data_IF_639296869558
#
_entry.id   IF_639296869558
#
_cell.length_a   1.000
_cell.length_b   1.000
_cell.length_c   1.000
_cell.angle_alpha   90.00
_cell.angle_beta   90.00
_cell.angle_gamma   90.00
#
_symmetry.space_group_name_H-M   'P 1'
#
loop_
_entity.id
_entity.type
_entity.pdbx_description
1 polymer ?
#
# COMPACT_ATOMS: atom_id res chain seq x y z
N UNK A 1 -31.52 -5.60 -19.43
CA UNK A 1 -32.73 -6.15 -19.10
C UNK A 1 -33.04 -6.78 -18.08
N UNK A 2 -33.51 -6.56 -16.87
CA UNK A 2 -33.29 -7.39 -15.28
C UNK A 2 -34.23 -8.36 -15.80
N UNK A 3 -33.59 -9.33 -15.35
CA UNK A 3 -34.40 -11.07 -15.09
C UNK A 3 -35.29 -11.02 -14.77
N UNK A 4 -36.59 -11.46 -14.69
CA UNK A 4 -38.01 -11.36 -14.05
C UNK A 4 -37.85 -11.84 -12.60
N UNK A 5 -37.40 -12.23 -11.88
CA UNK A 5 -36.66 -12.79 -11.17
C UNK A 5 -35.87 -11.98 -9.93
N UNK A 6 -35.29 -10.74 -10.61
CA UNK A 6 -34.41 -9.77 -9.89
C UNK A 6 -35.84 -9.27 -9.37
N UNK A 7 -36.84 -8.39 -10.56
CA UNK A 7 -38.24 -7.82 -10.07
C UNK A 7 -38.96 -8.42 -8.65
N UNK A 8 -39.15 -9.60 -8.72
CA UNK A 8 -39.65 -10.35 -8.14
C UNK A 8 -39.39 -10.33 -6.13
N UNK A 9 -37.70 -10.34 -6.79
CA UNK A 9 -37.14 -10.38 -5.13
C UNK A 9 -37.04 -8.83 -4.45
N UNK A 10 -36.77 -7.85 -5.35
CA UNK A 10 -36.91 -6.65 -5.22
C UNK A 10 -38.23 -6.31 -4.46
N UNK A 11 -39.52 -6.70 -4.98
CA UNK A 11 -41.09 -6.44 -4.64
C UNK A 11 -41.06 -7.40 -3.35
N UNK A 12 -40.53 -8.26 -3.08
CA UNK A 12 -40.39 -8.61 -1.87
C UNK A 12 -39.81 -8.06 -0.57
N UNK A 13 -38.46 -7.98 -0.96
CA UNK A 13 -37.72 -7.07 0.01
C UNK A 13 -38.53 -5.74 0.28
N UNK A 14 -39.11 -5.09 -0.88
CA UNK A 14 -39.60 -3.84 -0.57
C UNK A 14 -41.13 -4.17 0.96
N UNK A 15 -41.77 -5.21 0.24
CA UNK A 15 -42.50 -5.35 1.39
C UNK A 15 -42.47 -5.66 2.91
N UNK A 16 -41.41 -6.51 2.84
CA UNK A 16 -40.72 -6.93 4.01
C UNK A 16 -40.33 -6.06 4.95
N UNK A 17 -39.76 -5.06 4.30
CA UNK A 17 -39.49 -3.64 5.23
C UNK A 17 -40.53 -2.97 5.82
N UNK A 18 -41.48 -2.41 4.46
CA UNK A 18 -43.24 -1.83 4.88
C UNK A 18 -43.38 -2.87 6.10
N UNK A 19 -43.72 -4.29 6.05
CA UNK A 19 -43.72 -5.07 7.13
C UNK A 19 -43.26 -4.46 8.10
N UNK A 20 -42.11 -4.48 8.47
CA UNK A 20 -40.95 -4.51 9.68
C UNK A 20 -40.97 -2.85 10.54
N UNK A 21 -41.77 -1.82 9.36
CA UNK A 21 -41.26 -0.68 10.04
C UNK A 21 -42.09 -0.28 11.02
N UNK A 22 -43.26 -0.75 11.18
CA UNK A 22 -44.21 -0.09 12.22
C UNK A 22 -43.69 -1.36 13.40
N UNK A 23 -43.06 -2.07 13.60
CA UNK A 23 -42.29 -3.04 14.48
C UNK A 23 -41.29 -2.57 15.07
N UNK A 24 -40.56 -1.45 14.73
CA UNK A 24 -39.04 -1.43 14.37
C UNK A 24 -39.18 -0.01 15.79
N UNK A 25 -38.83 0.35 16.84
CA UNK A 25 -38.40 1.29 17.48
C UNK A 25 -37.10 1.93 17.08
N UNK A 26 -37.49 3.33 17.26
CA UNK A 26 -36.43 4.10 16.76
C UNK A 26 -35.15 3.94 17.28
N UNK A 27 -33.89 4.08 16.30
CA UNK A 27 -32.89 4.24 17.37
C UNK A 27 -32.29 2.83 18.25
N UNK A 28 -33.11 1.58 17.66
CA UNK A 28 -33.04 0.47 18.83
C UNK A 28 -32.46 -0.80 17.15
N UNK A 29 -32.82 -0.44 16.31
CA UNK A 29 -32.55 -1.71 15.09
C UNK A 29 -31.00 -1.49 14.36
N UNK A 30 -30.06 -2.38 14.49
CA UNK A 30 -28.96 -2.65 13.79
C UNK A 30 -29.01 -3.19 12.96
N UNK A 31 -28.59 -2.54 11.29
CA UNK A 31 -28.96 -3.19 10.37
C UNK A 31 -27.68 -3.55 9.65
N UNK A 32 -27.49 -4.80 9.33
CA UNK A 32 -26.06 -4.91 8.09
C UNK A 32 -27.19 -5.64 7.08
N UNK A 33 -26.93 -4.97 5.52
CA UNK A 33 -27.83 -5.08 4.76
C UNK A 33 -26.48 -5.15 3.40
N UNK A 34 -26.88 -6.45 2.89
CA UNK A 34 -25.21 -7.01 1.80
C UNK A 34 -26.56 -7.46 0.54
N UNK A 35 -26.46 -6.71 -0.32
CA UNK A 35 -26.89 -6.85 -1.39
C UNK A 35 -25.89 -6.39 -2.94
N UNK A 36 -25.04 -7.70 -3.38
CA UNK A 36 -24.04 -7.32 -4.52
C UNK A 36 -25.10 -6.62 -5.57
N UNK A 37 -25.12 -5.93 -6.49
CA UNK A 37 -26.06 -5.52 -7.72
C UNK A 37 -24.99 -5.06 -8.25
N UNK A 38 -25.35 -5.35 -9.56
CA UNK A 38 -24.83 -5.31 -10.78
C UNK A 38 -24.59 -3.59 -11.28
N UNK A 39 -25.07 -2.47 -11.13
CA UNK A 39 -25.17 -1.13 -11.32
C UNK A 39 -25.54 -0.52 -10.56
N UNK A 40 -25.60 1.09 -10.32
CA UNK A 40 -25.80 1.92 -9.57
C UNK A 40 -27.19 2.11 -10.05
N UNK A 41 -27.94 1.81 -11.06
CA UNK A 41 -29.66 1.95 -11.01
C UNK A 41 -30.27 0.50 -10.07
N UNK A 42 -29.91 -0.55 -10.16
CA UNK A 42 -29.80 -1.05 -9.29
C UNK A 42 -29.31 -1.30 -7.92
N UNK A 43 -28.33 -0.37 -7.42
CA UNK A 43 -28.20 -0.40 -6.04
C UNK A 43 -28.83 0.80 -5.48
N UNK A 44 -29.57 1.28 -6.04
CA UNK A 44 -30.44 2.72 -5.79
C UNK A 44 -32.16 1.96 -5.16
N UNK A 45 -32.64 1.22 -5.81
CA UNK A 45 -33.82 0.73 -5.88
C UNK A 45 -33.96 -0.85 -4.73
N UNK A 46 -32.05 -0.92 -4.96
CA UNK A 46 -31.97 -1.99 -3.36
C UNK A 46 -31.73 -0.95 -2.58
N UNK A 47 -31.86 0.31 -2.05
CA UNK A 47 -31.47 0.42 -0.80
C UNK A 47 -33.08 1.66 -0.80
N UNK A 48 -33.78 2.26 -1.75
CA UNK A 48 -35.04 2.89 -1.33
C UNK A 48 -36.01 2.74 -0.30
N UNK A 49 -36.06 1.43 0.01
CA UNK A 49 -37.55 1.01 0.61
C UNK A 49 -36.28 1.58 2.09
N UNK A 50 -35.02 1.66 2.49
CA UNK A 50 -34.64 2.25 3.86
C UNK A 50 -34.81 4.02 4.08
N UNK A 51 -35.26 4.51 3.01
CA UNK A 51 -35.11 5.79 2.61
C UNK A 51 -36.40 6.02 2.60
N UNK A 52 -37.17 5.44 2.47
CA UNK A 52 -38.99 5.24 3.26
C UNK A 52 -39.52 6.08 4.25
N UNK A 53 -40.05 7.75 4.21
CA UNK A 53 -40.77 8.12 5.57
C UNK A 53 -41.03 7.38 6.30
N UNK A 54 -41.56 6.08 6.08
CA UNK A 54 -41.99 5.29 7.06
C UNK A 54 -40.95 4.57 7.71
N UNK A 55 -39.93 4.29 7.28
CA UNK A 55 -38.48 3.72 8.23
C UNK A 55 -38.33 4.03 9.28
N UNK A 56 -37.92 3.78 10.40
CA UNK A 56 -37.82 4.70 11.69
C UNK A 56 -35.99 4.49 11.48
N UNK A 57 -35.77 5.79 12.03
CA UNK A 57 -34.05 5.77 12.46
C UNK A 57 -33.74 4.77 13.07
N UNK A 58 -32.32 4.19 12.25
CA UNK A 58 -31.67 3.00 12.79
C UNK A 58 -30.85 3.65 14.09
N UNK A 59 -29.88 2.07 14.82
CA UNK A 59 -29.18 2.63 15.83
C UNK A 59 -28.14 2.33 15.10
N UNK A 60 -27.78 1.70 14.15
CA UNK A 60 -26.92 1.18 13.34
C UNK A 60 -27.05 0.95 11.62
N UNK A 61 -26.41 1.04 10.98
CA UNK A 61 -26.93 0.73 9.40
C UNK A 61 -24.87 0.77 8.77
N UNK A 62 -25.10 -0.42 8.19
CA UNK A 62 -23.84 -0.73 7.32
C UNK A 62 -24.03 -1.71 6.18
N UNK A 63 -23.63 -1.44 5.20
CA UNK A 63 -24.21 -1.15 3.51
C UNK A 63 -23.10 -1.63 2.67
N UNK A 64 -23.71 -2.65 1.97
CA UNK A 64 -22.46 -3.16 0.91
C UNK A 64 -23.50 -3.38 -0.28
N UNK A 65 -23.28 -2.87 -1.25
CA UNK A 65 -24.12 -3.12 -2.21
C UNK A 65 -22.94 -3.67 -3.79
N UNK A 66 -21.66 -4.05 -3.49
CA UNK A 66 -21.02 -4.49 -4.21
C UNK A 66 -19.62 -5.20 -4.03
N UNK A 67 -19.34 -6.19 -4.55
CA UNK A 67 -18.06 -7.35 -4.47
C UNK A 67 -16.93 -6.47 -4.54
N UNK A 68 -16.98 -5.45 -5.94
CA UNK A 68 -15.88 -4.47 -6.19
C UNK A 68 -15.91 -3.30 -6.06
N UNK A 69 -15.09 -2.29 -6.15
CA UNK A 69 -15.10 -0.84 -5.48
C UNK A 69 -15.75 -0.27 -6.78
N UNK A 70 -17.06 0.79 -6.53
CA UNK A 70 -17.41 1.66 -7.00
C UNK A 70 -17.81 2.67 -6.59
N UNK A 71 -16.84 3.99 -6.91
CA UNK A 71 -17.12 5.29 -6.32
C UNK A 71 -18.79 5.88 -5.82
N UNK A 72 -19.17 5.43 -6.91
CA UNK A 72 -20.45 5.88 -7.20
C UNK A 72 -21.88 5.39 -6.12
N UNK A 73 -21.69 3.95 -5.93
CA UNK A 73 -22.29 3.04 -5.96
C UNK A 73 -21.90 3.17 -4.04
N UNK A 74 -20.70 2.95 -3.65
CA UNK A 74 -20.01 3.32 -2.90
C UNK A 74 -20.54 5.07 -1.90
N UNK A 75 -20.96 6.05 -2.66
CA UNK A 75 -21.02 7.01 -1.93
C UNK A 75 -22.68 7.20 -2.00
N UNK A 76 -23.65 6.52 -2.77
CA UNK A 76 -24.63 6.38 -2.13
C UNK A 76 -25.14 5.28 -1.01
N UNK A 77 -23.90 4.00 -0.85
CA UNK A 77 -24.17 3.24 0.86
C UNK A 77 -23.60 4.42 1.78
N UNK A 78 -22.89 5.14 1.40
CA UNK A 78 -22.59 6.21 2.69
C UNK A 78 -23.70 7.14 2.93
N UNK A 79 -24.21 7.64 2.01
CA UNK A 79 -25.72 8.43 2.31
C UNK A 79 -26.15 7.68 2.60
N UNK A 80 -26.95 6.71 2.00
CA UNK A 80 -28.08 5.78 3.11
C UNK A 80 -28.02 5.65 4.08
N UNK A 81 -26.95 5.39 4.75
CA UNK A 81 -26.38 5.20 6.26
C UNK A 81 -26.72 6.09 6.74
N UNK A 82 -25.74 7.18 6.34
CA UNK A 82 -26.15 8.71 6.69
C UNK A 82 -27.79 9.57 7.33
N UNK A 83 -28.50 8.96 5.90
CA UNK A 83 -29.86 9.30 6.62
C UNK A 83 -30.50 8.41 6.89
N UNK A 84 -30.39 7.25 7.45
CA UNK A 84 -31.21 6.36 8.10
C UNK A 84 -30.91 6.38 9.30
N UNK A 85 -29.43 6.52 9.81
CA UNK A 85 -28.87 6.23 11.01
C UNK A 85 -29.53 7.88 11.71
N UNK A 86 -30.03 9.09 10.79
CA UNK A 86 -30.42 10.27 11.47
C UNK A 86 -29.13 11.38 11.69
N UNK A 87 -27.81 10.42 11.77
CA UNK A 87 -26.54 10.83 12.06
C UNK A 87 -26.72 12.36 10.68
N UNK A 88 -26.60 13.20 10.62
CA UNK A 88 -26.25 14.56 10.03
C UNK A 88 -24.46 14.30 10.27
N UNK A 89 -23.68 14.07 9.95
CA UNK A 89 -22.14 13.99 10.42
C UNK A 89 -21.64 15.66 10.22
N UNK A 90 -22.38 16.26 9.64
CA UNK A 90 -22.69 17.63 9.49
C UNK A 90 -23.83 18.37 10.25
N UNK A 91 -23.38 19.12 11.20
CA UNK A 91 -23.85 20.19 12.05
C UNK A 91 -24.19 19.79 13.08
N UNK A 92 -23.75 20.14 13.93
CA UNK A 92 -23.88 20.58 15.70
C UNK A 92 -25.03 21.18 15.23
N UNK A 93 -26.28 20.87 16.01
CA UNK A 93 -27.09 21.53 16.48
C UNK A 93 -27.08 22.88 16.98
N UNK A 94 -25.89 23.12 17.36
CA UNK A 94 -25.61 24.77 17.87
C UNK A 94 -24.90 25.52 17.21
N UNK A 95 -25.34 26.85 16.72
CA UNK A 95 -24.55 27.93 16.16
C UNK A 95 -23.12 27.77 17.24
N UNK A 96 -22.34 26.55 16.40
CA UNK A 96 -20.74 27.32 16.69
C UNK A 96 -19.89 27.46 15.58
N UNK A 97 -19.73 28.89 15.57
CA UNK A 97 -18.58 29.59 14.35
C UNK A 97 -17.90 28.04 14.36
N UNK A 98 -17.33 27.91 13.16
CA UNK A 98 -16.39 26.58 12.78
C UNK A 98 -14.75 27.08 13.34
N UNK A 99 -14.56 25.96 13.80
CA UNK A 99 -13.43 26.36 14.25
C UNK A 99 -11.79 26.65 13.16
N UNK A 100 -11.43 28.32 13.65
CA UNK A 100 -10.47 28.67 12.33
C UNK A 100 -9.23 28.04 12.42
N UNK A 101 -9.44 26.69 12.01
CA UNK A 101 -7.93 25.70 11.74
C UNK A 101 -6.93 26.93 11.24
N UNK A 102 -6.86 27.13 10.47
CA UNK A 102 -5.99 28.44 9.39
C UNK A 102 -5.10 29.25 10.32
N UNK A 103 -6.31 29.88 11.03
CA UNK A 103 -5.66 30.90 11.91
C UNK A 103 -4.76 29.92 13.10
N UNK A 104 -4.36 28.61 13.24
CA UNK A 104 -3.04 28.33 13.83
C UNK A 104 -2.23 28.51 13.54
N UNK A 105 -1.30 28.71 14.33
CA UNK A 105 0.73 28.49 13.58
C UNK A 105 1.04 26.96 12.63
N UNK A 106 1.38 27.85 11.97
CA UNK A 106 1.84 26.28 10.88
C UNK A 106 2.41 25.25 11.86
N UNK A 107 2.93 24.68 13.35
CA UNK A 107 3.46 23.85 13.82
C UNK A 107 2.14 23.08 14.60
N UNK A 108 1.29 23.77 14.74
CA UNK A 108 -0.33 22.85 15.67
C UNK A 108 -1.08 22.91 14.46
N UNK A 109 -1.14 23.21 13.10
CA UNK A 109 -1.58 22.44 11.90
C UNK A 109 -0.87 21.31 11.83
N UNK A 110 -0.04 21.28 11.53
CA UNK A 110 1.06 19.74 11.61
C UNK A 110 1.13 18.96 12.48
N UNK A 111 0.65 19.34 13.69
CA UNK A 111 0.95 18.45 15.13
C UNK A 111 -0.92 17.68 15.12
N UNK A 112 -1.72 18.83 14.68
CA UNK A 112 -2.96 17.96 14.70
C UNK A 112 -2.83 17.12 13.59
N UNK A 113 -2.37 17.62 12.50
CA UNK A 113 -2.88 16.65 11.01
C UNK A 113 -1.77 15.07 11.04
N UNK A 114 -1.19 15.52 12.23
CA UNK A 114 -0.29 13.87 12.41
C UNK A 114 -1.37 12.85 13.16
N UNK A 115 -2.26 13.17 13.26
CA UNK A 115 -3.62 12.46 14.26
C UNK A 115 -4.52 12.17 13.07
N UNK A 116 -4.32 12.39 11.61
CA UNK A 116 -5.34 11.95 11.27
C UNK A 116 -4.54 10.93 9.79
N UNK A 117 -5.69 10.14 8.90
CA UNK A 117 -5.14 9.32 7.97
C UNK A 117 -3.60 9.38 7.29
N UNK A 118 -3.38 11.06 7.33
CA UNK A 118 -1.86 11.49 6.90
C UNK A 118 -0.75 10.82 7.31
N UNK A 119 -0.78 10.08 8.34
CA UNK A 119 0.44 9.62 9.00
C UNK A 119 -0.46 7.63 9.30
N UNK A 120 0.16 7.02 8.32
CA UNK A 120 -0.01 5.72 8.15
C UNK A 120 0.39 4.81 9.62
N UNK A 121 -0.10 4.13 10.03
CA UNK A 121 0.02 2.95 11.59
C UNK A 121 1.25 2.60 11.84
N UNK A 122 2.15 2.18 10.23
CA UNK A 122 3.25 1.86 10.29
C UNK A 122 4.64 3.15 9.70
N UNK A 123 4.36 4.42 9.96
CA UNK A 123 4.66 5.48 8.69
C UNK A 123 5.28 4.83 7.58
N UNK A 124 4.19 3.65 6.84
CA UNK A 124 4.92 2.94 6.10
C UNK A 124 3.83 2.81 4.58
N UNK A 125 4.21 4.12 3.34
CA UNK A 125 3.23 4.00 2.22
C UNK A 125 3.67 2.99 1.12
N UNK A 126 3.17 2.47 0.93
CA UNK A 126 3.26 1.60 -0.49
C UNK A 126 2.75 2.69 -1.34
N UNK A 127 3.56 2.32 -3.07
CA UNK A 127 3.10 2.82 -4.08
C UNK A 127 3.31 1.75 -5.41
N UNK A 128 2.59 1.66 -6.37
CA UNK A 128 3.08 1.07 -7.61
C UNK A 128 1.97 2.14 -8.72
N UNK A 129 2.23 2.23 -9.97
CA UNK A 129 1.49 2.61 -11.15
C UNK A 129 0.05 2.42 -10.88
N UNK A 130 0.00 0.89 -10.87
CA UNK A 130 -1.22 0.25 -10.65
C UNK A 130 -2.65 0.81 -9.81
N UNK A 131 -1.86 0.69 -8.18
CA UNK A 131 -3.04 0.98 -7.44
C UNK A 131 -2.31 2.44 -6.70
N UNK A 132 -2.23 3.17 -7.13
CA UNK A 132 -1.09 4.25 -6.40
C UNK A 132 -0.82 3.89 -5.01
N UNK A 133 -1.33 4.89 -4.11
CA UNK A 133 -0.84 4.72 -2.54
C UNK A 133 -2.02 3.67 -1.62
N UNK A 134 -1.14 2.72 -1.36
CA UNK A 134 -1.72 1.92 -0.63
C UNK A 134 -0.99 1.40 0.41
N UNK A 135 -1.58 0.51 1.52
CA UNK A 135 -0.47 0.07 2.31
C UNK A 135 -0.94 -1.81 2.49
N UNK A 136 0.20 -2.00 2.66
CA UNK A 136 0.86 -3.28 3.17
C UNK A 136 0.69 -3.85 4.80
N UNK A 137 0.05 -5.09 4.43
CA UNK A 137 0.26 -5.53 6.37
C UNK A 137 1.17 -6.82 6.23
N UNK A 138 2.09 -6.38 7.00
CA UNK A 138 3.24 -8.10 6.83
C UNK A 138 2.40 -9.31 8.00
N UNK A 139 1.52 -8.76 8.62
CA UNK A 139 0.63 -9.81 9.75
C UNK A 139 -0.39 -10.09 9.46
N UNK A 140 -0.77 -11.17 9.17
CA UNK A 140 -2.03 -11.65 8.32
C UNK A 140 -3.15 -12.04 9.57
N UNK A 141 -2.90 -11.63 10.51
CA UNK A 141 -3.91 -11.87 12.01
C UNK A 141 -2.97 -11.09 13.42
N UNK A 142 -3.31 -10.49 14.36
CA UNK A 142 -2.89 -10.95 15.80
C UNK A 142 -3.07 -11.82 16.23
N UNK A 143 -2.20 -12.62 16.24
CA UNK A 143 -2.22 -13.85 17.41
C UNK A 143 -1.87 -13.10 18.32
N UNK A 144 -2.84 -12.90 19.50
CA UNK A 144 -2.34 -12.46 20.47
C UNK A 144 -0.93 -11.83 21.21
N UNK A 145 -0.19 -12.35 20.48
CA UNK A 145 1.53 -12.25 20.64
C UNK A 145 2.20 -11.00 19.10
N UNK A 146 1.08 -10.39 18.79
CA UNK A 146 1.52 -9.64 18.19
C UNK A 146 2.48 -8.49 18.88
N UNK A 147 3.36 -7.69 18.33
CA UNK A 147 4.39 -6.74 18.97
C UNK A 147 2.97 -5.60 19.13
N UNK A 148 2.74 -4.89 20.57
CA UNK A 148 1.88 -3.59 20.46
C UNK A 148 1.67 -2.73 19.27
N UNK A 149 2.74 -2.34 19.17
CA UNK A 149 2.53 -0.90 17.59
C UNK A 149 2.08 -1.97 16.55
N UNK A 150 3.04 -3.42 16.09
CA UNK A 150 1.86 -4.08 15.64
C UNK A 150 0.32 -4.04 15.15
N UNK A 151 0.27 -4.53 16.70
CA UNK A 151 -1.05 -4.19 17.25
C UNK A 151 -2.07 -3.53 16.70
N UNK A 152 -1.48 -2.00 16.90
CA UNK A 152 -2.59 -0.80 17.21
C UNK A 152 -2.88 -0.86 15.01
N UNK A 153 -1.84 -1.19 14.22
CA UNK A 153 -2.12 -1.37 12.69
C UNK A 153 -2.97 -2.44 12.33
N UNK A 154 -3.26 -3.45 13.12
CA UNK A 154 -4.27 -4.33 13.05
C UNK A 154 -5.77 -3.87 12.71
N UNK A 155 -6.17 -3.36 13.73
CA UNK A 155 -7.49 -2.32 13.49
C UNK A 155 -8.01 -1.91 12.27
N UNK A 156 -6.78 -1.78 11.37
CA UNK A 156 -7.13 -0.92 9.98
C UNK A 156 -6.79 -2.32 8.91
N UNK A 157 -6.96 -3.31 9.18
CA UNK A 157 -7.29 -4.03 8.26
C UNK A 157 -8.04 -4.59 8.61
N UNK A 158 -8.33 -5.63 9.60
CA UNK A 158 -9.46 -6.38 10.13
C UNK A 158 -10.78 -6.01 10.04
N UNK A 159 -11.44 -4.57 9.31
CA UNK A 159 -12.58 -4.06 9.57
C UNK A 159 -13.48 -5.51 9.53
N UNK A 160 -13.50 -6.59 9.50
CA UNK A 160 -14.47 -7.47 8.97
C UNK A 160 -14.51 -8.40 9.83
N UNK A 161 -13.26 -8.85 10.82
CA UNK A 161 -13.38 -9.51 12.26
C UNK A 161 -13.96 -8.82 13.36
N UNK A 162 -14.56 -7.85 13.69
CA UNK A 162 -15.23 -6.99 14.67
C UNK A 162 -17.16 -7.47 13.96
N UNK A 163 -17.38 -7.89 13.39
CA UNK A 163 -19.04 -8.42 13.13
C UNK A 163 -19.28 -9.26 12.86
N UNK A 164 -18.55 -10.00 13.95
CA UNK A 164 -19.02 -11.56 14.47
C UNK A 164 -19.82 -12.43 13.56
N UNK A 165 -19.22 -12.45 12.40
CA UNK A 165 -19.78 -13.68 10.95
C UNK A 165 -21.08 -12.73 10.31
N UNK A 166 -21.40 -11.49 10.14
CA UNK A 166 -22.29 -10.90 10.09
C UNK A 166 -21.52 -9.90 8.16
N UNK A 167 -20.30 -10.67 7.99
CA UNK A 167 -19.87 -10.16 6.37
C UNK A 167 -18.94 -9.11 6.32
N UNK A 168 -18.33 -8.40 5.01
CA UNK A 168 -17.49 -7.50 5.02
C UNK A 168 -18.15 -6.56 4.32
N UNK A 169 -17.70 -5.39 4.98
CA UNK A 169 -18.52 -4.04 5.21
C UNK A 169 -17.34 -2.75 4.57
N UNK A 170 -16.51 -3.30 4.30
CA UNK A 170 -14.98 -2.61 4.18
C UNK A 170 -15.08 -1.77 2.69
N UNK A 171 -15.04 -0.60 3.06
CA UNK A 171 -15.29 0.34 2.17
C UNK A 171 -13.56 0.38 1.43
N UNK A 172 -12.83 0.43 1.59
CA UNK A 172 -11.93 -0.45 0.77
C UNK A 172 -11.66 -1.23 0.00
N UNK A 173 -12.52 -2.56 -0.15
CA UNK A 173 -12.46 -3.47 -0.64
C UNK A 173 -13.45 -3.74 -1.58
N UNK A 174 -14.96 -3.16 -1.20
CA UNK A 174 -16.26 -3.22 -1.32
C UNK A 174 -16.57 -2.09 -1.68
N UNK A 175 -17.70 -1.65 -2.35
CA UNK A 175 -19.10 -0.62 -2.91
C UNK A 175 -19.69 -0.77 -1.61
N UNK A 176 -19.54 -0.69 -0.50
CA UNK A 176 -19.66 -0.22 0.72
C UNK A 176 -19.43 0.98 1.91
N UNK A 177 -19.97 0.96 2.59
CA UNK A 177 -20.28 1.88 4.14
C UNK A 177 -20.50 1.04 5.47
N UNK A 178 -19.73 1.63 6.50
CA UNK A 178 -19.60 1.17 7.92
C UNK A 178 -18.47 2.01 8.20
N UNK A 179 -19.50 2.62 9.40
CA UNK A 179 -18.82 3.51 10.48
C UNK A 179 -18.04 2.88 11.60
N UNK A 180 -17.98 1.67 11.58
CA UNK A 180 -16.89 0.69 11.78
C UNK A 180 -15.74 0.63 11.06
N UNK A 181 -16.04 0.41 9.53
CA UNK A 181 -14.65 0.42 8.64
C UNK A 181 -13.49 1.57 8.81
N UNK A 182 -11.99 1.23 9.68
CA UNK A 182 -11.16 1.86 9.78
C UNK A 182 -10.16 1.58 9.06
N UNK A 183 -10.24 0.65 7.76
CA UNK A 183 -9.16 0.76 6.96
C UNK A 183 -8.94 1.59 6.53
N UNK A 184 -7.77 2.35 6.44
CA UNK A 184 -6.31 3.59 5.55
C UNK A 184 -7.15 3.67 4.20
N UNK A 185 -6.85 4.72 3.84
CA UNK A 185 -6.90 4.50 2.74
C UNK A 185 -5.88 6.08 2.06
N UNK A 186 -5.92 6.42 0.76
CA UNK A 186 -5.31 7.43 0.47
C UNK A 186 -6.26 8.91 1.16
N UNK A 187 -5.60 9.79 1.68
CA UNK A 187 -6.56 10.80 2.51
C UNK A 187 -6.49 11.97 1.36
N UNK A 188 -6.72 11.62 -0.22
CA UNK A 188 -7.36 12.43 -0.80
C UNK A 188 -8.26 14.18 -0.65
N UNK A 189 -9.37 13.80 0.29
CA UNK A 189 -10.19 14.56 0.77
C UNK A 189 -9.43 15.87 1.33
N UNK A 190 -8.35 15.06 2.47
CA UNK A 190 -7.12 16.48 2.97
C UNK A 190 -6.51 17.46 1.58
N UNK A 191 -6.29 16.83 0.94
CA UNK A 191 -5.72 17.13 -0.36
C UNK A 191 -5.92 17.86 -1.38
N UNK A 192 -7.70 18.01 -0.92
CA UNK A 192 -8.68 19.23 -1.94
C UNK A 192 -9.64 20.18 -1.56
N UNK A 193 -9.17 19.92 0.23
CA UNK A 193 -10.08 21.08 0.84
C UNK A 193 -9.76 22.66 0.65
N UNK A 194 -8.77 23.25 0.60
CA UNK A 194 -8.34 24.47 0.51
C UNK A 194 -6.28 23.84 -0.06
N UNK A 195 -5.69 25.20 -0.81
CA UNK A 195 -4.39 25.49 -1.15
C UNK A 195 -3.79 25.20 0.41
N UNK A 196 -4.33 26.06 1.64
CA UNK A 196 -3.46 26.42 2.37
C UNK A 196 -3.17 24.58 3.10
N UNK A 197 -4.52 23.94 3.11
CA UNK A 197 -4.49 22.70 3.82
C UNK A 197 -4.06 21.40 3.33
N UNK A 198 -3.92 21.48 1.56
CA UNK A 198 -3.11 21.03 0.93
C UNK A 198 -1.82 20.99 1.15
N UNK A 199 -1.69 22.05 1.51
CA UNK A 199 0.51 22.28 1.47
C UNK A 199 0.79 22.08 3.00
N UNK A 200 -0.02 22.01 3.96
CA UNK A 200 0.08 21.35 5.06
C UNK A 200 -0.11 19.86 5.05
N UNK A 201 -0.80 19.71 4.71
CA UNK A 201 -1.18 18.17 4.95
C UNK A 201 -0.28 17.78 3.97
N UNK A 202 0.42 17.78 2.64
CA UNK A 202 1.30 17.20 1.93
C UNK A 202 2.77 17.17 2.62
N UNK A 203 3.27 18.08 3.12
CA UNK A 203 3.99 18.38 4.09
C UNK A 203 3.94 16.76 5.74
N UNK A 204 3.20 17.19 5.94
CA UNK A 204 2.86 15.82 6.85
C UNK A 204 2.86 14.52 6.53
N UNK A 205 2.58 14.56 4.97
CA UNK A 205 2.42 13.05 4.61
C UNK A 205 3.56 12.86 4.41
N UNK A 206 4.87 13.94 3.48
CA UNK A 206 5.85 13.04 2.84
C UNK A 206 7.47 13.21 4.01
N UNK A 207 6.91 14.06 5.00
CA UNK A 207 7.95 14.28 6.21
C UNK A 207 7.49 12.55 6.92
N UNK A 208 6.46 12.40 7.00
CA UNK A 208 6.19 11.80 8.40
C UNK A 208 6.14 10.23 8.02
N UNK A 209 6.01 9.78 6.85
CA UNK A 209 5.90 8.56 6.09
C UNK A 209 7.13 8.39 5.56
N UNK A 210 7.39 6.75 5.82
CA UNK A 210 8.55 6.03 4.95
C UNK A 210 7.79 5.44 3.65
N UNK A 211 8.60 5.79 2.36
CA UNK A 211 7.43 5.53 1.08
C UNK A 211 8.16 4.69 0.49
N UNK A 212 7.65 3.55 0.36
CA UNK A 212 7.90 2.06 -0.45
C UNK A 212 7.41 1.95 -1.96
N UNK A 213 8.35 1.94 -2.74
CA UNK A 213 8.09 2.08 -4.09
C UNK A 213 7.75 0.57 -4.67
N UNK A 214 6.86 -0.07 -5.20
CA UNK A 214 6.40 -1.42 -4.90
C UNK A 214 6.85 -1.90 -6.97
N UNK A 215 7.11 -2.79 -7.65
CA UNK A 215 6.75 -3.51 -8.87
C UNK A 215 5.25 -3.34 -9.13
N UNK A 216 5.09 -3.10 -9.99
CA UNK A 216 3.75 -3.10 -10.52
C UNK A 216 2.90 -3.96 -10.64
N UNK A 217 3.77 -4.86 -10.82
CA UNK A 217 2.97 -6.56 -10.64
C UNK A 217 3.23 -7.02 -9.26
N UNK A 218 3.14 -6.53 -8.06
CA UNK A 218 3.76 -6.83 -6.72
C UNK A 218 4.97 -7.24 -6.23
N UNK A 219 5.22 -8.11 -5.38
CA UNK A 219 6.85 -8.03 -4.50
C UNK A 219 6.86 -9.58 -5.22
N UNK A 220 6.23 -10.44 -5.54
CA UNK A 220 6.38 -11.78 -5.18
C UNK A 220 6.15 -12.41 -6.85
N UNK A 221 6.61 -11.69 -7.77
CA UNK A 221 5.89 -12.11 -9.13
C UNK A 221 7.46 -11.78 -10.29
N UNK A 222 7.70 -12.54 -10.83
CA UNK A 222 8.58 -11.84 -12.12
C UNK A 222 7.44 -10.43 -12.86
N UNK A 223 8.04 -9.76 -12.93
CA UNK A 223 7.30 -8.43 -13.38
C UNK A 223 6.56 -9.04 -15.32
N UNK A 224 5.38 -8.70 -14.72
CA UNK A 224 5.11 -9.48 -16.65
C UNK A 224 4.28 -8.03 -17.02
N UNK A 225 3.95 -7.19 -16.63
CA UNK A 225 3.88 -5.94 -16.84
C UNK A 225 5.31 -4.48 -16.96
N UNK A 226 6.10 -5.00 -18.59
CA UNK A 226 7.23 -3.52 -18.67
C UNK A 226 6.74 -2.53 -18.83
N UNK A 227 6.58 -1.58 -18.10
CA UNK A 227 6.73 0.03 -18.19
C UNK A 227 7.98 0.65 -18.83
N UNK A 228 7.69 1.37 -19.80
CA UNK A 228 8.74 2.31 -20.41
C UNK A 228 9.42 2.81 -19.47
N UNK A 229 9.23 3.07 -18.41
CA UNK A 229 10.17 3.76 -17.16
C UNK A 229 10.46 2.86 -15.90
N UNK A 230 11.07 2.88 -14.91
CA UNK A 230 10.83 2.17 -13.62
C UNK A 230 9.50 3.21 -12.53
N UNK A 231 9.06 2.03 -12.33
CA UNK A 231 8.25 3.07 -11.37
C UNK A 231 8.73 4.00 -10.04
N UNK A 232 10.17 3.46 -9.89
CA UNK A 232 10.68 5.06 -8.83
C UNK A 232 11.14 6.08 -10.09
N UNK A 233 11.02 6.11 -10.90
CA UNK A 233 11.22 7.31 -11.69
C UNK A 233 10.13 8.18 -12.02
N UNK A 234 8.79 6.98 -12.22
CA UNK A 234 7.23 7.69 -12.53
C UNK A 234 7.20 8.32 -11.30
N UNK A 235 7.35 7.99 -10.16
CA UNK A 235 7.40 8.51 -8.23
C UNK A 235 8.04 9.30 -8.58
N UNK A 236 9.20 9.86 -8.83
CA UNK A 236 9.70 11.14 -8.36
C UNK A 236 9.54 12.10 -9.34
N UNK A 237 9.07 11.91 -10.47
CA UNK A 237 8.68 13.03 -11.44
C UNK A 237 7.17 13.17 -11.97
N UNK A 238 5.91 12.36 -11.62
CA UNK A 238 4.94 12.14 -12.11
C UNK A 238 4.14 12.58 -10.56
N UNK A 239 4.21 11.61 -9.18
CA UNK A 239 3.60 11.69 -8.79
C UNK A 239 3.64 12.55 -7.09
N UNK A 240 5.15 12.79 -6.76
CA UNK A 240 5.96 13.95 -5.64
C UNK A 240 5.74 15.42 -6.51
N UNK A 241 4.87 16.41 -6.36
CA UNK A 241 5.62 17.66 -6.91
C UNK A 241 6.96 17.73 -6.23
N UNK A 242 7.11 18.77 -7.17
CA UNK A 242 8.52 18.54 -7.31
C UNK A 242 9.67 19.54 -5.60
N UNK A 243 8.72 20.71 -5.58
CA UNK A 243 9.01 21.11 -4.39
C UNK A 243 8.66 20.06 -2.68
N UNK A 244 8.33 19.25 -2.93
CA UNK A 244 8.11 17.93 -1.57
C UNK A 244 9.16 17.24 -1.93
N UNK A 245 9.64 17.31 -2.81
CA UNK A 245 11.07 16.13 -3.19
C UNK A 245 12.02 16.13 -1.83
N UNK A 246 12.26 17.71 -1.24
CA UNK A 246 13.07 17.83 -0.42
C UNK A 246 12.64 17.07 1.10
N UNK A 247 11.61 16.81 1.06
CA UNK A 247 10.66 16.23 2.17
C UNK A 247 10.92 15.16 2.78
N UNK A 248 11.26 14.29 1.72
CA UNK A 248 11.06 12.66 1.81
C UNK A 248 12.92 12.67 2.99
N UNK A 249 12.22 11.99 3.60
CA UNK A 249 13.49 11.17 4.81
C UNK A 249 13.89 9.73 4.34
N UNK A 250 12.74 9.35 4.27
CA UNK A 250 13.14 7.39 3.63
C UNK A 250 11.87 7.18 2.57
N UNK A 251 13.22 6.57 1.86
CA UNK A 251 12.52 5.61 0.57
C UNK A 251 13.25 4.73 0.42
N UNK A 252 12.53 3.45 0.09
CA UNK A 252 12.26 2.31 -0.51
C UNK A 252 12.36 1.97 -1.67
N UNK A 253 13.11 1.14 -2.58
CA UNK A 253 13.15 1.06 -4.15
C UNK A 253 12.79 -0.58 -4.40
N UNK A 254 12.08 -1.45 -4.42
CA UNK A 254 11.97 -2.98 -4.76
C UNK A 254 12.02 -2.87 -5.66
N UNK A 255 12.95 -3.72 -6.50
CA UNK A 255 13.06 -4.02 -7.83
C UNK A 255 12.25 -5.74 -8.05
N UNK A 256 11.53 -5.88 -8.59
CA UNK A 256 11.06 -7.25 -8.90
C UNK A 256 12.17 -8.33 -9.24
N UNK A 257 11.85 -9.53 -9.26
CA UNK A 257 12.74 -10.42 -10.03
C UNK A 257 13.58 -10.35 -11.17
N UNK A 258 14.67 -10.29 -11.28
CA UNK A 258 15.58 -10.02 -12.24
C UNK A 258 15.72 -11.17 -13.57
N UNK A 259 14.46 -10.98 -14.53
CA UNK A 259 14.72 -12.32 -15.17
C UNK A 259 14.86 -11.81 -16.89
N UNK A 260 15.05 -12.86 -17.91
CA UNK A 260 15.56 -12.49 -19.00
C UNK A 260 14.95 -11.55 -19.78
N UNK A 261 13.65 -11.63 -19.43
CA UNK A 261 12.90 -10.57 -20.58
C UNK A 261 13.13 -9.65 -19.41
N UNK A 262 13.22 -9.37 -18.11
CA UNK A 262 13.72 -7.74 -17.43
C UNK A 262 14.66 -7.30 -18.47
N UNK A 263 15.93 -8.59 -17.98
CA UNK A 263 16.83 -7.96 -18.90
C UNK A 263 17.01 -7.06 -20.27
N UNK A 264 16.35 -7.57 -21.58
CA UNK A 264 16.03 -7.14 -22.97
C UNK A 264 15.20 -6.00 -23.20
N UNK A 265 13.86 -6.23 -22.09
CA UNK A 265 13.43 -5.18 -22.88
C UNK A 265 13.11 -3.80 -22.17
N UNK A 266 14.27 -3.32 -21.45
CA UNK A 266 13.82 -2.09 -20.12
C UNK A 266 15.24 -1.60 -21.01
N UNK A 267 16.46 -1.04 -22.11
CA UNK A 267 16.79 -0.28 -22.76
C UNK A 267 16.31 1.24 -22.28
N UNK A 268 15.08 1.44 -22.55
CA UNK A 268 14.39 3.06 -22.51
C UNK A 268 14.41 3.10 -21.45
N UNK A 269 14.02 2.42 -20.36
CA UNK A 269 13.60 2.03 -18.98
C UNK A 269 15.07 2.82 -18.15
N UNK A 270 15.75 2.50 -18.82
CA UNK A 270 17.62 2.38 -18.08
C UNK A 270 17.86 3.81 -18.50
N UNK A 271 17.45 4.28 -20.04
CA UNK A 271 17.97 5.50 -19.98
C UNK A 271 17.32 6.75 -19.11
N UNK A 272 15.51 6.35 -19.48
CA UNK A 272 15.28 7.05 -18.26
C UNK A 272 15.39 7.32 -17.22
N UNK A 273 16.19 6.30 -16.16
CA UNK A 273 16.47 5.87 -14.93
C UNK A 273 17.17 7.22 -14.53
N UNK A 274 18.71 7.09 -15.59
CA UNK A 274 19.62 7.68 -16.04
C UNK A 274 18.96 9.56 -15.87
N UNK A 275 18.54 9.79 -16.67
CA UNK A 275 17.91 10.96 -16.58
C UNK A 275 16.66 11.53 -15.95
N UNK A 276 16.49 10.48 -14.90
CA UNK A 276 15.52 10.83 -13.60
C UNK A 276 16.92 11.18 -12.59
N UNK A 277 17.73 10.37 -12.65
CA UNK A 277 18.91 10.56 -11.55
C UNK A 277 19.53 12.31 -11.91
N UNK A 278 19.71 12.55 -13.35
CA UNK A 278 20.08 14.09 -13.54
C UNK A 278 18.88 14.93 -13.20
N UNK A 279 17.51 14.56 -13.14
CA UNK A 279 16.78 15.49 -12.97
C UNK A 279 16.47 16.00 -11.51
N UNK A 280 16.81 14.84 -10.21
CA UNK A 280 16.45 14.88 -8.79
C UNK A 280 17.72 15.05 -8.13
N UNK A 281 18.33 14.79 -8.44
CA UNK A 281 19.90 15.05 -7.28
C UNK A 281 20.03 16.49 -7.03
N UNK A 282 19.57 17.59 -7.54
CA UNK A 282 19.64 18.87 -6.84
C UNK A 282 18.29 19.24 -6.22
N UNK A 283 17.30 18.60 -6.26
CA UNK A 283 15.87 18.77 -5.22
C UNK A 283 15.84 17.74 -4.61
N UNK A 284 16.58 16.49 -4.55
CA UNK A 284 16.43 16.51 -2.90
C UNK A 284 17.20 17.13 -1.96
N UNK A 285 16.98 16.49 -0.82
CA UNK A 285 17.58 16.62 0.74
C UNK A 285 18.67 15.28 0.46
N UNK A 286 19.65 15.24 -0.01
CA UNK A 286 20.44 13.95 0.09
C UNK A 286 20.82 13.62 1.14
N UNK A 287 21.60 14.60 1.88
CA UNK A 287 22.61 14.34 3.19
C UNK A 287 21.08 13.80 4.25
N UNK A 288 19.61 13.75 3.93
CA UNK A 288 18.97 13.56 4.85
C UNK A 288 18.20 12.32 4.58
N UNK A 289 18.25 12.31 3.62
CA UNK A 289 17.86 11.25 2.90
C UNK A 289 18.45 9.16 2.82
N UNK A 290 17.53 8.97 3.89
CA UNK A 290 17.60 7.47 3.47
C UNK A 290 17.45 6.73 2.31
N UNK A 291 18.39 6.00 1.46
CA UNK A 291 17.46 5.55 0.63
C UNK A 291 18.29 4.01 0.71
N UNK A 292 17.06 2.96 0.45
CA UNK A 292 17.37 1.73 0.73
C UNK A 292 16.56 0.94 -0.79
N UNK A 293 17.38 0.14 -1.23
CA UNK A 293 17.40 -0.82 -2.52
C UNK A 293 17.00 -2.10 -2.55
N UNK A 294 15.87 -2.71 -2.84
CA UNK A 294 15.75 -4.25 -2.65
C UNK A 294 16.12 -4.73 -4.49
N UNK A 295 16.53 -6.21 -4.38
CA UNK A 295 16.10 -6.65 -5.76
C UNK A 295 15.44 -8.12 -5.34
N UNK A 296 14.54 -8.27 -5.08
CA UNK A 296 13.35 -9.30 -4.61
C UNK A 296 13.51 -10.36 -5.56
N UNK A 297 13.34 -11.35 -4.54
CA UNK A 297 13.71 -12.79 -5.24
C UNK A 297 12.66 -13.99 -4.11
N UNK A 298 11.67 -13.46 -4.16
CA UNK A 298 11.00 -13.65 -2.56
C UNK A 298 9.66 -14.89 -3.55
N UNK A 299 9.96 -15.51 -4.30
CA UNK A 299 8.75 -16.40 -4.87
C UNK A 299 8.60 -17.78 -5.31
N UNK A 300 7.31 -18.61 -5.24
CA UNK A 300 7.61 -19.75 -5.04
C UNK A 300 8.72 -20.55 -6.45
N UNK A 301 9.57 -21.54 -5.89
CA UNK A 301 10.55 -21.95 -7.80
C UNK A 301 9.37 -22.54 -8.23
N UNK A 302 8.28 -22.99 -8.45
CA UNK A 302 7.36 -22.67 -9.31
C UNK A 302 7.16 -21.70 -10.75
N UNK A 303 7.45 -20.28 -10.15
CA UNK A 303 7.21 -19.00 -10.63
C UNK A 303 8.48 -18.48 -11.52
N UNK A 304 9.82 -19.34 -11.31
CA UNK A 304 11.25 -18.98 -11.73
C UNK A 304 11.24 -19.37 -12.95
N UNK A 305 11.34 -18.30 -13.63
CA UNK A 305 11.77 -18.79 -15.24
C UNK A 305 12.74 -19.69 -15.35
N UNK A 306 12.55 -20.70 -16.87
CA UNK A 306 13.30 -21.46 -17.24
C UNK A 306 14.72 -21.40 -17.03
N UNK A 307 15.25 -19.44 -17.27
CA UNK A 307 16.62 -19.33 -17.43
C UNK A 307 17.49 -19.00 -15.47
N UNK A 308 15.88 -18.53 -15.08
CA UNK A 308 16.80 -18.83 -13.73
C UNK A 308 17.07 -20.04 -12.86
N UNK A 309 16.20 -21.02 -13.35
CA UNK A 309 16.16 -22.30 -12.85
C UNK A 309 17.52 -22.84 -13.56
N UNK A 310 18.13 -22.35 -14.30
CA UNK A 310 19.33 -23.56 -15.12
C UNK A 310 20.47 -22.32 -14.85
N UNK A 311 20.47 -21.24 -14.85
CA UNK A 311 21.72 -20.58 -14.92
C UNK A 311 22.62 -20.98 -13.88
N UNK A 312 24.03 -20.91 -14.54
CA UNK A 312 25.13 -21.17 -13.87
C UNK A 312 26.05 -20.05 -13.02
N UNK A 313 26.59 -20.49 -11.81
CA UNK A 313 26.80 -19.25 -11.28
C UNK A 313 27.80 -18.54 -11.98
N UNK A 314 28.73 -18.53 -12.66
CA UNK A 314 29.28 -17.78 -13.74
C UNK A 314 28.27 -16.76 -14.90
N UNK A 315 27.35 -17.52 -15.19
CA UNK A 315 25.96 -16.70 -15.74
C UNK A 315 24.95 -15.83 -14.12
N UNK A 316 25.21 -16.04 -13.57
CA UNK A 316 24.28 -15.44 -12.39
C UNK A 316 25.06 -14.15 -11.85
N UNK A 317 26.56 -14.07 -12.12
CA UNK A 317 27.11 -12.88 -11.70
C UNK A 317 27.31 -12.42 -12.93
N UNK A 318 27.47 -12.97 -14.64
CA UNK A 318 27.50 -11.80 -15.49
C UNK A 318 26.16 -11.37 -15.77
N UNK A 319 25.13 -12.23 -15.70
CA UNK A 319 24.05 -11.61 -15.83
C UNK A 319 23.05 -10.60 -15.07
N UNK A 320 22.76 -11.59 -14.20
CA UNK A 320 22.10 -11.00 -12.96
C UNK A 320 22.81 -10.10 -12.21
N UNK A 321 23.61 -10.30 -11.26
CA UNK A 321 24.84 -9.60 -10.90
C UNK A 321 24.84 -8.24 -11.57
N UNK A 322 25.44 -8.19 -12.98
CA UNK A 322 25.69 -7.36 -13.87
C UNK A 322 24.17 -6.40 -13.91
N UNK A 323 22.94 -6.80 -13.95
CA UNK A 323 22.00 -5.97 -13.85
C UNK A 323 21.48 -5.13 -12.32
N UNK A 324 22.01 -5.83 -11.56
CA UNK A 324 21.65 -5.05 -10.44
C UNK A 324 22.80 -3.46 -10.51
N UNK A 325 23.95 -3.95 -10.81
CA UNK A 325 24.80 -2.96 -11.32
C UNK A 325 24.74 -1.92 -12.50
N UNK A 326 23.92 -2.23 -13.10
CA UNK A 326 23.65 -1.16 -14.25
C UNK A 326 22.24 -0.71 -13.39
N UNK A 327 21.44 -0.99 -13.12
CA UNK A 327 20.43 -0.19 -12.22
C UNK A 327 21.02 0.64 -10.70
N UNK A 328 21.51 -0.04 -10.48
CA UNK A 328 22.46 1.06 -9.31
C UNK A 328 23.50 1.83 -9.63
N UNK A 329 24.02 2.00 -10.98
CA UNK A 329 25.42 2.64 -11.30
C UNK A 329 24.75 4.33 -11.53
N UNK A 330 23.53 4.56 -12.05
CA UNK A 330 23.48 6.01 -11.87
C UNK A 330 22.93 6.83 -10.90
N UNK A 331 22.61 5.93 -9.28
CA UNK A 331 22.86 6.75 -8.42
C UNK A 331 24.05 7.19 -7.70
N UNK A 332 25.48 6.80 -8.44
CA UNK A 332 26.67 7.65 -8.30
C UNK A 332 26.12 8.95 -8.12
N UNK A 333 25.06 9.52 -9.06
CA UNK A 333 24.86 11.02 -9.48
C UNK A 333 24.50 11.53 -7.84
N UNK A 334 23.43 10.85 -7.53
CA UNK A 334 23.17 11.53 -5.83
C UNK A 334 24.38 11.38 -4.66
N UNK A 335 25.15 10.10 -4.84
CA UNK A 335 26.53 10.76 -3.72
C UNK A 335 27.45 11.56 -4.30
N UNK A 336 27.31 11.93 -5.63
CA UNK A 336 28.14 13.52 -5.82
C UNK A 336 27.63 14.42 -5.22
N UNK A 337 26.06 14.43 -4.96
CA UNK A 337 25.33 15.61 -4.37
C UNK A 337 24.85 15.60 -3.04
N UNK A 338 25.86 14.50 -2.35
CA UNK A 338 25.62 14.61 -0.51
C UNK A 338 24.81 13.27 -0.37
N UNK A 339 24.25 12.72 -1.07
CA UNK A 339 23.52 11.22 -0.70
C UNK A 339 24.91 10.58 0.67
N UNK A 340 24.25 9.88 2.10
CA UNK A 340 25.02 9.94 2.80
C UNK A 340 24.52 8.43 2.91
N UNK A 341 23.19 8.04 3.05
CA UNK A 341 22.91 6.74 3.24
C UNK A 341 22.42 5.87 2.08
N UNK A 342 22.92 5.45 2.08
CA UNK A 342 22.29 3.88 1.36
C UNK A 342 22.53 2.38 1.31
N UNK A 343 21.56 1.66 1.08
CA UNK A 343 21.01 0.39 1.71
C UNK A 343 20.78 -0.73 0.32
N UNK A 344 21.98 -1.45 0.31
CA UNK A 344 21.33 -1.97 -1.06
C UNK A 344 21.26 -3.84 -0.36
N UNK A 345 19.73 -4.47 -0.52
CA UNK A 345 19.63 -6.04 -0.44
C UNK A 345 19.33 -6.80 -1.55
N UNK A 346 20.20 -7.46 -1.82
CA UNK A 346 20.50 -8.21 -3.40
C UNK A 346 20.04 -9.47 -2.80
N UNK A 347 19.39 -10.13 -3.83
CA UNK A 347 18.42 -11.62 -4.01
C UNK A 347 20.38 -12.25 -4.30
N UNK A 348 20.17 -13.56 -4.37
CA UNK A 348 21.35 -14.17 -4.56
C UNK A 348 21.36 -14.51 -5.71
N UNK A 349 22.53 -14.42 -6.89
CA UNK A 349 21.64 -14.48 -8.19
C UNK A 349 21.76 -16.21 -9.24
N UNK A 350 21.81 -16.64 -8.40
CA UNK A 350 21.34 -18.17 -8.60
C UNK A 350 20.52 -19.46 -7.65
N UNK A 351 19.85 -18.37 -6.98
CA UNK A 351 19.45 -18.72 -5.82
C UNK A 351 18.19 -20.28 -6.23
N UNK A 352 17.91 -19.92 -7.50
CA UNK A 352 16.58 -20.93 -8.01
C UNK A 352 16.64 -22.34 -8.84
N UNK A 353 18.81 -22.41 -9.05
CA UNK A 353 18.99 -23.72 -9.65
C UNK A 353 19.01 -24.76 -8.44
N UNK A 354 19.04 -25.84 -8.97
CA UNK A 354 18.57 -27.45 -7.87
C UNK A 354 19.80 -27.06 -6.91
N UNK A 355 21.53 -26.69 -7.23
CA UNK A 355 22.19 -26.47 -6.49
C UNK A 355 21.95 -25.29 -5.64
N UNK A 356 21.48 -23.66 -6.14
CA UNK A 356 21.14 -22.78 -5.15
C UNK A 356 20.34 -22.99 -4.42
N UNK A 357 19.65 -23.84 -4.59
CA UNK A 357 18.03 -24.12 -3.28
C UNK A 357 18.55 -24.99 -2.19
N UNK A 358 19.38 -26.18 -3.04
CA UNK A 358 20.12 -26.97 -1.56
C UNK A 358 21.20 -26.49 -1.09
N UNK A 359 21.67 -25.06 -1.44
CA UNK A 359 22.87 -24.34 -0.44
C UNK A 359 22.07 -23.60 0.35
N UNK A 360 20.84 -23.23 -0.36
CA UNK A 360 20.28 -21.93 0.55
C UNK A 360 19.39 -23.02 2.03
N UNK A 361 19.15 -24.26 1.58
CA UNK A 361 18.72 -25.51 2.44
C UNK A 361 19.58 -25.20 3.94
N UNK A 362 20.78 -26.47 3.21
CA UNK A 362 21.82 -26.62 3.98
C UNK A 362 22.73 -25.82 4.45
N UNK A 363 23.13 -24.51 4.07
CA UNK A 363 24.39 -23.99 3.74
C UNK A 363 23.93 -22.52 3.62
N UNK A 364 22.98 -21.96 4.87
CA UNK A 364 22.50 -20.59 5.04
C UNK A 364 23.58 -19.78 4.95
N UNK A 365 24.39 -19.82 5.69
CA UNK A 365 25.81 -18.69 6.19
C UNK A 365 26.25 -18.44 4.89
N UNK A 366 26.64 -19.68 3.57
CA UNK A 366 27.44 -19.23 2.35
C UNK A 366 26.46 -18.17 1.70
N UNK A 367 25.21 -18.18 1.93
CA UNK A 367 24.50 -17.67 0.98
C UNK A 367 24.31 -16.40 1.34
N UNK A 368 24.12 -16.28 2.63
CA UNK A 368 24.17 -14.76 3.30
C UNK A 368 25.70 -14.20 2.88
N UNK A 369 26.81 -14.86 3.46
CA UNK A 369 28.08 -14.33 2.97
C UNK A 369 28.09 -14.03 1.66
N UNK A 370 28.20 -14.87 0.41
CA UNK A 370 28.03 -14.19 -0.91
C UNK A 370 26.90 -13.07 -0.74
N UNK A 371 26.08 -12.90 -0.61
CA UNK A 371 24.79 -11.69 -0.98
C UNK A 371 25.75 -10.75 -0.08
N UNK A 372 26.10 -10.61 1.15
CA UNK A 372 27.04 -9.71 1.47
C UNK A 372 28.20 -9.11 1.28
N UNK A 373 28.95 -9.85 0.14
CA UNK A 373 29.78 -9.46 -0.54
C UNK A 373 29.13 -8.94 -1.88
N UNK A 374 27.98 -9.57 -2.50
CA UNK A 374 27.55 -8.44 -3.42
C UNK A 374 27.09 -7.13 -3.12
N UNK A 375 26.18 -7.35 -2.19
CA UNK A 375 25.64 -6.32 -1.39
C UNK A 375 26.74 -4.83 -1.47
N UNK A 376 27.92 -5.10 -0.77
CA UNK A 376 28.78 -4.67 -0.44
C UNK A 376 29.58 -3.68 -1.80
N UNK A 377 29.72 -4.74 -2.75
CA UNK A 377 30.24 -4.16 -3.67
C UNK A 377 29.17 -3.18 -4.70
N UNK A 378 27.96 -3.68 -4.43
CA UNK A 378 26.78 -2.13 -5.24
C UNK A 378 26.90 -1.25 -4.47
N UNK A 379 27.01 -1.11 -3.14
CA UNK A 379 26.70 -0.17 -2.29
C UNK A 379 28.34 0.51 -2.39
N UNK A 380 29.47 0.32 -2.27
CA UNK A 380 30.81 0.27 -2.69
C UNK A 380 31.07 1.58 -4.35
N UNK A 381 30.42 0.79 -5.05
CA UNK A 381 30.33 0.95 -6.23
C UNK A 381 29.99 2.55 -6.33
N UNK A 382 28.15 3.19 -5.59
CA UNK A 382 27.79 4.37 -5.53
C UNK A 382 28.54 5.09 -4.77
N UNK A 383 28.71 4.72 -3.23
CA UNK A 383 29.42 5.15 -2.27
C UNK A 383 30.92 5.33 -1.75
N UNK A 384 31.25 5.11 -2.50
CA UNK A 384 32.92 4.71 -2.50
C UNK A 384 33.54 3.36 -1.65
N UNK A 385 34.48 3.16 -1.72
CA UNK A 385 35.16 2.13 -1.24
C UNK A 385 35.41 2.13 0.09
N UNK A 386 35.45 3.22 1.05
CA UNK A 386 35.30 3.31 2.59
C UNK A 386 34.15 3.15 2.99
N UNK A 387 32.78 3.00 2.25
CA UNK A 387 31.71 2.70 2.88
C UNK A 387 31.10 1.47 3.35
N UNK A 388 30.29 1.68 4.36
CA UNK A 388 30.09 0.45 5.13
C UNK A 388 28.85 0.70 6.02
N UNK A 389 27.95 -0.24 5.35
CA UNK A 389 26.21 -0.29 5.47
C UNK A 389 26.25 -0.88 6.66
N UNK A 390 27.15 -1.47 7.20
CA UNK A 390 26.69 -2.49 8.56
C UNK A 390 26.99 -1.81 9.79
N UNK A 391 27.88 -1.00 9.10
CA UNK A 391 28.43 0.10 10.39
C UNK A 391 27.57 1.14 10.30
N UNK A 392 26.52 1.86 9.59
CA UNK A 392 25.65 2.62 9.25
C UNK A 392 24.25 1.73 9.77
N UNK A 393 24.10 1.00 10.12
CA UNK A 393 22.92 0.31 10.94
C UNK A 393 21.94 -0.43 9.75
N UNK A 394 22.51 -0.93 9.04
CA UNK A 394 21.56 -1.92 7.84
C UNK A 394 21.16 -2.79 8.37
N UNK A 395 21.48 -3.16 9.10
CA UNK A 395 20.91 -4.80 9.96
C UNK A 395 20.05 -4.33 11.14
N UNK A 396 20.26 -2.90 11.47
CA UNK A 396 19.19 -2.61 12.67
C UNK A 396 17.92 -1.38 12.20
N UNK A 397 18.32 -1.64 10.72
CA UNK A 397 16.41 -0.96 10.24
C UNK A 397 15.72 -1.81 10.53
N UNK A 398 14.18 -1.25 10.46
CA UNK A 398 12.88 -1.69 10.52
C UNK A 398 12.80 -2.63 9.43
N UNK A 399 12.38 -4.17 9.30
CA UNK A 399 11.73 -4.72 8.20
C UNK A 399 10.68 -3.78 7.83
N UNK A 400 10.54 -3.38 6.16
CA UNK A 400 9.04 -3.26 5.68
C UNK A 400 7.77 -4.12 5.78
N UNK A 401 6.89 -3.87 6.53
CA UNK A 401 5.16 -4.77 5.89
C UNK A 401 5.49 -5.83 5.19
N UNK A 402 5.71 -5.26 3.71
CA UNK A 402 5.97 -6.58 2.48
C UNK A 402 6.56 -7.43 2.76
N UNK A 403 8.07 -7.31 3.59
CA UNK A 403 9.11 -8.08 3.83
C UNK A 403 8.89 -9.02 4.68
N UNK A 404 8.25 -8.70 5.84
CA UNK A 404 7.40 -9.18 7.21
C UNK A 404 6.80 -10.61 6.36
N UNK A 405 5.87 -9.98 5.63
CA UNK A 405 5.06 -10.94 4.70
C UNK A 405 5.40 -11.73 4.05
N UNK A 406 6.31 -11.66 3.30
CA UNK A 406 7.19 -12.78 2.79
C UNK A 406 7.76 -13.69 3.60
N UNK A 407 8.51 -12.87 4.89
CA UNK A 407 9.20 -13.73 5.62
C UNK A 407 8.86 -15.06 6.06
N UNK A 408 7.45 -14.36 6.72
CA UNK A 408 6.37 -15.68 7.45
C UNK A 408 6.08 -16.56 6.08
N UNK A 409 5.80 -16.44 4.77
CA UNK A 409 5.05 -17.08 4.62
C UNK A 409 6.11 -18.66 3.85
N UNK A 410 7.58 -17.97 3.83
CA UNK A 410 8.56 -19.36 3.82
C UNK A 410 8.43 -19.92 5.06
N UNK A 411 8.85 -19.38 6.79
CA UNK A 411 8.61 -20.39 7.56
C UNK A 411 7.41 -20.93 7.51
N UNK A 412 5.91 -20.72 7.05
CA UNK A 412 4.92 -21.56 7.10
C UNK A 412 5.32 -23.00 5.82
N UNK A 413 5.69 -22.48 4.73
CA UNK A 413 6.38 -23.60 3.75
C UNK A 413 7.01 -24.37 3.93
N UNK A 414 7.91 -23.70 5.08
CA UNK A 414 9.22 -25.08 5.83
C UNK A 414 8.42 -25.82 6.81
N UNK A 415 7.19 -26.18 7.19
CA UNK A 415 7.22 -26.69 8.34
C UNK A 415 5.75 -27.87 7.85
N UNK A 416 5.39 -27.50 6.49
CA UNK A 416 4.84 -28.60 5.62
C UNK A 416 5.57 -29.77 4.66
N UNK A 417 6.92 -28.97 4.56
CA UNK A 417 7.78 -30.31 3.90
C UNK A 417 8.78 -31.47 5.22
#
# INVERSE_FOLDING_TARGET
MSLPRYQEVISEWHRTIDHLAPYIQPSRLHLYFICDVADTSAAVVAVTPLLNRGFPVLAECNIRLGKDIDPSIQNLAYRVVEQSTGHSINVATEPHTPFPFLSLPTELRHQILQHTDLVTPYRQVDWNPRDGYYLQYGVRGCDWNCDPDDHHGCQFRQCWENLDGHGCFCSRYHSAFSIHCRCWRPPIPLFLVSKALREDAQEVFFIQNRFIIAPVDGYGEPARTVLGRFEASIFWQDIIPAHFLPRLRFLEIVFPPLDEEYFSLRGPSLHDWDNTMDNIKNTLDLPNLKLRIYFADFYDASYASFFRKKITRKEGITRVASAYMRIIRPLERLKANGLSQLFVHAAWPWSWTEEGRNTRIWKKHIVENDISVIERRLERRVMGKEYDSVRLGKKELEKSQWLKAHERSEEFASVID
#
